data_IF_870787175958
#
_entry.id   IF_870787175958
#
_cell.length_a   1.000
_cell.length_b   1.000
_cell.length_c   1.000
_cell.angle_alpha   90.00
_cell.angle_beta   90.00
_cell.angle_gamma   90.00
#
_symmetry.space_group_name_H-M   'P 1'
#
loop_
_entity.id
_entity.type
_entity.pdbx_description
1 polymer ?
#
# COMPACT_ATOMS: atom_id res chain seq x y z
N UNK A 1 -20.04 6.11 -9.82
CA UNK A 1 -19.13 5.88 -10.89
C UNK A 1 -18.28 5.32 -10.34
N UNK A 2 -18.10 3.63 -10.05
CA UNK A 2 -17.28 2.89 -9.85
C UNK A 2 -15.42 2.76 -9.99
N UNK A 3 -14.89 3.24 -9.15
CA UNK A 3 -13.60 3.91 -9.53
C UNK A 3 -12.49 2.71 -10.55
N UNK A 4 -12.83 1.80 -10.39
CA UNK A 4 -12.42 0.28 -11.52
C UNK A 4 -12.66 1.19 -12.84
N UNK A 5 -13.73 1.85 -13.33
CA UNK A 5 -14.27 2.47 -14.39
C UNK A 5 -12.93 3.82 -15.09
N UNK A 6 -13.17 4.10 -13.82
CA UNK A 6 -12.59 5.82 -13.66
C UNK A 6 -10.67 4.91 -13.70
N UNK A 7 -10.33 4.06 -13.71
CA UNK A 7 -8.66 3.46 -13.88
C UNK A 7 -8.54 2.97 -15.46
N UNK A 8 -10.00 2.23 -15.53
CA UNK A 8 -9.70 1.82 -17.53
C UNK A 8 -9.55 2.74 -17.49
N UNK A 9 -10.39 3.51 -17.78
CA UNK A 9 -10.93 5.17 -18.61
C UNK A 9 -9.18 5.83 -18.35
N UNK A 10 -8.14 5.81 -17.66
CA UNK A 10 -7.49 6.75 -17.14
C UNK A 10 -5.96 6.19 -18.01
N UNK A 11 -6.21 4.82 -18.04
CA UNK A 11 -4.82 3.57 -18.97
C UNK A 11 -5.68 3.43 -20.39
N UNK A 12 -6.66 3.62 -20.46
CA UNK A 12 -7.52 4.01 -21.62
C UNK A 12 -7.18 5.21 -22.85
N UNK A 13 -7.28 6.27 -21.86
CA UNK A 13 -7.08 7.41 -22.26
C UNK A 13 -5.46 7.73 -22.73
N UNK A 14 -4.46 7.03 -22.02
CA UNK A 14 -3.26 7.46 -21.95
C UNK A 14 -2.67 6.36 -23.40
N UNK A 15 -3.54 5.47 -23.29
CA UNK A 15 -3.23 4.81 -24.69
C UNK A 15 -3.56 5.19 -25.76
N UNK A 16 -5.33 5.35 -26.08
CA UNK A 16 -6.14 6.17 -26.60
C UNK A 16 -5.38 7.50 -27.55
N UNK A 17 -4.65 8.26 -26.13
CA UNK A 17 -3.99 9.46 -26.76
C UNK A 17 -2.50 9.35 -26.92
N UNK A 18 -1.45 8.50 -26.41
CA UNK A 18 -0.18 7.79 -26.73
C UNK A 18 -0.03 7.38 -27.87
N UNK A 19 -0.88 6.28 -27.92
CA UNK A 19 -0.94 5.86 -29.61
C UNK A 19 -0.98 6.43 -30.35
N UNK A 20 -1.76 7.60 -30.86
CA UNK A 20 -1.74 7.85 -32.19
C UNK A 20 -0.41 9.09 -32.25
N UNK A 21 -0.19 9.53 -31.25
CA UNK A 21 1.22 10.74 -30.78
C UNK A 21 2.12 9.73 -31.56
N UNK A 22 2.59 8.43 -30.82
CA UNK A 22 3.26 7.27 -31.33
C UNK A 22 3.49 7.40 -32.90
N UNK A 23 2.45 6.95 -33.29
CA UNK A 23 1.52 6.70 -34.77
C UNK A 23 2.53 7.95 -35.78
N UNK A 24 1.69 9.31 -35.26
CA UNK A 24 2.21 10.25 -35.92
C UNK A 24 3.55 10.11 -36.05
N UNK A 25 4.68 10.35 -34.79
CA UNK A 25 6.07 10.85 -34.68
C UNK A 25 6.53 9.49 -35.18
N UNK A 26 6.34 8.54 -35.49
CA UNK A 26 7.26 7.44 -36.31
C UNK A 26 7.14 7.95 -37.66
N UNK A 27 5.70 7.78 -38.07
CA UNK A 27 5.51 8.17 -39.31
C UNK A 27 5.69 9.35 -40.24
N UNK A 28 6.48 10.98 -39.40
CA UNK A 28 6.86 11.52 -39.69
C UNK A 28 8.44 11.37 -39.38
N UNK A 29 9.04 10.80 -38.82
CA UNK A 29 10.32 10.16 -38.87
C UNK A 29 10.68 9.35 -39.98
N UNK A 30 9.63 8.58 -40.01
CA UNK A 30 9.59 7.89 -41.40
C UNK A 30 9.94 9.10 -42.57
N UNK A 31 9.12 9.33 -42.97
CA UNK A 31 9.04 10.51 -43.84
C UNK A 31 10.44 10.90 -44.24
N UNK A 32 10.96 11.81 -42.95
CA UNK A 32 12.41 12.75 -42.85
C UNK A 32 13.30 11.62 -43.29
N UNK A 33 13.35 10.54 -42.45
CA UNK A 33 14.27 9.99 -43.46
C UNK A 33 14.43 9.21 -44.54
N UNK A 34 13.31 8.61 -45.22
CA UNK A 34 12.86 8.29 -46.65
C UNK A 34 13.89 8.99 -47.68
N UNK A 35 13.10 10.61 -47.07
CA UNK A 35 13.81 11.79 -48.27
C UNK A 35 15.61 11.76 -47.75
N UNK A 36 15.88 11.57 -46.93
CA UNK A 36 17.50 11.85 -46.65
C UNK A 36 18.08 10.29 -46.57
N UNK A 37 17.62 9.37 -47.37
CA UNK A 37 18.62 7.50 -47.54
C UNK A 37 19.18 7.12 -46.13
N UNK A 38 18.30 7.41 -45.04
CA UNK A 38 18.94 6.97 -44.04
C UNK A 38 18.35 4.93 -43.50
N UNK A 39 19.11 4.27 -43.28
CA UNK A 39 18.75 2.86 -42.41
C UNK A 39 17.92 2.53 -41.83
N UNK A 40 17.09 1.21 -41.93
CA UNK A 40 16.14 1.07 -41.75
C UNK A 40 16.00 0.99 -39.94
N UNK A 41 17.31 1.08 -39.39
CA UNK A 41 17.78 0.84 -37.81
C UNK A 41 17.42 2.22 -37.24
N UNK A 42 17.57 3.47 -37.57
CA UNK A 42 17.61 4.87 -37.17
C UNK A 42 16.22 5.21 -37.55
N UNK A 43 15.40 4.86 -38.40
CA UNK A 43 14.33 4.93 -38.92
C UNK A 43 13.12 4.60 -37.86
N UNK A 44 13.12 3.20 -37.25
CA UNK A 44 11.86 2.36 -36.98
C UNK A 44 12.44 1.93 -35.63
N UNK A 45 13.63 1.43 -35.26
CA UNK A 45 14.36 1.17 -33.79
C UNK A 45 14.46 1.96 -32.93
N UNK A 46 15.38 3.16 -32.95
CA UNK A 46 15.40 4.58 -32.49
C UNK A 46 14.17 5.05 -31.70
N UNK A 47 12.95 5.63 -32.83
CA UNK A 47 11.78 5.99 -31.94
C UNK A 47 10.76 5.17 -30.67
N UNK A 48 11.01 3.29 -31.41
CA UNK A 48 10.15 2.73 -30.89
C UNK A 48 11.25 2.52 -29.42
N UNK A 49 12.78 2.09 -29.32
CA UNK A 49 13.86 2.52 -28.08
C UNK A 49 12.86 3.54 -26.88
N UNK A 50 12.90 4.77 -27.90
CA UNK A 50 12.57 5.62 -26.59
C UNK A 50 11.07 5.89 -26.81
N UNK A 51 10.07 5.49 -27.36
CA UNK A 51 8.94 5.35 -26.86
C UNK A 51 8.76 4.82 -25.80
N UNK A 52 9.10 3.54 -25.83
CA UNK A 52 9.51 2.06 -24.70
C UNK A 52 10.18 3.30 -23.26
N UNK A 53 10.95 3.69 -23.40
CA UNK A 53 12.18 4.11 -22.43
C UNK A 53 10.81 5.46 -21.68
N UNK A 54 10.04 5.91 -22.44
CA UNK A 54 9.25 7.39 -22.04
C UNK A 54 8.08 6.73 -21.51
N UNK A 55 7.52 5.55 -21.98
CA UNK A 55 6.20 4.46 -21.10
C UNK A 55 6.74 4.30 -19.67
N UNK A 56 7.99 3.22 -19.67
CA UNK A 56 8.35 2.77 -18.31
C UNK A 56 8.93 3.71 -17.53
N UNK A 57 9.47 5.18 -18.15
CA UNK A 57 9.67 6.26 -17.50
C UNK A 57 8.34 6.81 -16.75
N UNK A 58 7.06 7.11 -17.58
CA UNK A 58 6.11 7.04 -16.89
C UNK A 58 4.83 6.15 -16.16
N UNK A 59 5.43 5.24 -15.92
CA UNK A 59 4.65 4.16 -15.28
C UNK A 59 4.64 4.06 -13.82
N UNK A 60 5.56 4.68 -12.98
CA UNK A 60 5.71 5.24 -11.93
C UNK A 60 5.00 6.52 -11.43
N UNK A 61 5.09 7.62 -12.31
CA UNK A 61 3.90 8.52 -12.15
C UNK A 61 2.58 8.11 -12.30
N UNK A 62 2.01 7.27 -13.35
CA UNK A 62 0.68 6.76 -13.26
C UNK A 62 0.51 6.28 -11.90
N UNK A 63 1.71 4.77 -11.35
CA UNK A 63 1.47 4.18 -9.98
C UNK A 63 1.03 5.07 -9.32
N UNK A 64 1.79 6.42 -8.91
CA UNK A 64 1.49 7.57 -7.93
C UNK A 64 0.34 7.53 -7.75
N UNK A 65 -0.67 7.97 -8.80
CA UNK A 65 -2.01 8.21 -9.33
C UNK A 65 -3.09 7.22 -9.08
N UNK A 66 -2.51 6.07 -8.69
CA UNK A 66 -3.12 5.02 -8.69
C UNK A 66 -3.37 4.74 -7.20
N UNK A 67 -2.74 4.98 -6.11
CA UNK A 67 -3.19 4.67 -4.62
C UNK A 67 -4.13 4.75 -4.23
N UNK A 68 -4.52 4.06 -3.68
CA UNK A 68 -5.92 4.50 -2.70
C UNK A 68 -5.37 5.45 -1.49
N UNK A 69 -6.24 6.39 -1.12
CA UNK A 69 -5.89 7.27 0.17
C UNK A 69 -5.69 6.59 1.28
N UNK A 70 -6.77 5.37 1.63
CA UNK A 70 -6.01 4.27 2.50
C UNK A 70 -4.84 4.00 2.44
N UNK A 71 -4.22 3.62 1.31
CA UNK A 71 -2.74 3.38 1.06
C UNK A 71 -2.09 4.37 1.18
N UNK A 72 -2.51 5.45 1.05
CA UNK A 72 -1.83 6.99 1.32
C UNK A 72 -1.19 7.50 2.86
N UNK A 73 -2.52 7.42 3.99
CA UNK A 73 -2.59 7.49 5.28
C UNK A 73 -2.10 6.49 6.31
N UNK A 74 -1.27 5.00 5.40
CA UNK A 74 -0.90 4.00 6.35
C UNK A 74 0.43 4.49 5.81
N UNK A 75 1.14 4.94 4.62
CA UNK A 75 2.12 5.32 4.08
C UNK A 75 2.78 6.40 5.37
N UNK A 76 1.88 7.34 5.55
CA UNK A 76 2.45 8.60 6.43
C UNK A 76 2.20 8.12 7.52
N UNK A 77 1.75 6.98 8.11
CA UNK A 77 1.21 6.70 9.43
C UNK A 77 2.66 5.95 9.47
N UNK A 78 3.14 4.88 8.39
CA UNK A 78 4.70 3.96 8.84
C UNK A 78 5.73 5.05 8.81
N UNK A 79 5.69 6.30 7.74
CA UNK A 79 6.79 6.97 8.15
C UNK A 79 7.08 7.95 9.10
N UNK A 80 5.56 8.44 9.51
CA UNK A 80 5.79 8.80 11.43
C UNK A 80 6.12 8.05 12.01
N UNK A 81 5.97 6.53 12.18
CA UNK A 81 6.10 5.21 12.95
C UNK A 81 7.70 5.63 13.29
N UNK A 82 8.03 5.15 11.84
CA UNK A 82 9.58 5.36 11.52
C UNK A 82 10.65 6.68 12.24
N UNK A 83 10.01 7.59 11.83
CA UNK A 83 11.02 8.89 12.89
C UNK A 83 10.96 8.87 14.08
N UNK A 84 9.86 8.27 14.48
CA UNK A 84 9.60 8.62 16.00
C UNK A 84 10.62 7.72 16.55
N UNK A 85 11.06 6.10 16.31
CA UNK A 85 11.58 5.23 16.43
C UNK A 85 12.95 5.79 16.25
N UNK A 86 13.22 6.02 15.27
CA UNK A 86 14.64 6.73 14.70
C UNK A 86 15.29 7.48 15.96
N UNK A 87 13.92 8.44 16.60
CA UNK A 87 14.32 9.42 17.17
C UNK A 87 14.37 8.80 18.47
N UNK A 88 13.93 8.07 19.19
CA UNK A 88 13.42 7.43 20.43
C UNK A 88 14.54 6.76 20.64
N UNK A 89 15.32 5.90 19.66
CA UNK A 89 16.11 4.65 19.63
C UNK A 89 17.49 4.70 18.67
N UNK A 90 17.11 5.24 17.92
CA UNK A 90 18.83 5.65 16.93
C UNK A 90 18.56 5.15 16.05
N UNK A 91 19.36 4.75 15.06
CA UNK A 91 19.60 4.12 13.49
C UNK A 91 19.69 2.98 13.69
N UNK A 92 20.10 1.81 14.59
CA UNK A 92 19.99 0.62 14.86
C UNK A 92 19.32 0.04 15.08
N UNK A 93 18.12 0.55 15.88
CA UNK A 93 16.86 -0.05 16.43
C UNK A 93 15.75 0.31 14.95
N UNK A 94 15.93 1.27 14.21
CA UNK A 94 15.46 1.87 13.38
C UNK A 94 15.71 0.60 12.24
N UNK A 95 17.63 0.78 12.20
CA UNK A 95 17.61 -0.65 11.28
C UNK A 95 17.30 -2.11 11.17
N UNK A 96 16.87 -2.73 12.54
CA UNK A 96 16.49 -3.77 12.73
C UNK A 96 14.85 -3.90 12.21
N UNK A 97 14.29 -2.86 12.34
CA UNK A 97 12.64 -2.74 12.56
C UNK A 97 12.26 -2.40 10.64
N UNK A 98 13.20 -1.62 10.19
CA UNK A 98 12.75 -1.15 9.01
C UNK A 98 13.82 -1.60 7.41
N UNK A 99 15.03 -1.92 7.69
CA UNK A 99 16.33 -2.71 6.96
C UNK A 99 16.20 -4.12 7.12
N UNK A 100 15.59 -4.93 6.87
CA UNK A 100 16.10 -5.96 6.04
C UNK A 100 15.19 -6.64 4.75
N UNK A 101 16.52 -7.21 3.83
CA UNK A 101 15.71 -7.24 2.47
C UNK A 101 14.57 -7.87 1.86
N UNK A 102 14.32 -8.09 1.27
CA UNK A 102 13.22 -9.54 0.22
C UNK A 102 12.37 -9.60 1.22
N UNK A 103 10.96 -9.36 1.87
CA UNK A 103 10.06 -10.03 2.10
C UNK A 103 9.54 -10.97 3.35
N UNK A 104 10.54 -10.94 4.08
CA UNK A 104 10.83 -11.72 5.23
C UNK A 104 10.57 -11.00 6.43
N UNK A 105 9.71 -11.41 7.26
CA UNK A 105 9.95 -10.95 9.35
C UNK A 105 11.30 -10.82 9.48
N UNK A 106 12.34 -9.28 10.34
CA UNK A 106 12.94 -10.12 10.66
C UNK A 106 13.23 -10.79 11.43
N UNK A 107 13.97 -11.69 11.87
CA UNK A 107 13.54 -13.24 12.45
C UNK A 107 13.64 -12.81 14.18
N UNK A 108 13.64 -11.35 14.17
CA UNK A 108 13.74 -11.01 15.85
C UNK A 108 12.94 -9.71 16.04
N UNK A 109 11.70 -9.31 14.88
CA UNK A 109 11.23 -8.28 14.75
C UNK A 109 10.02 -7.85 15.84
N UNK A 110 9.33 -9.09 16.01
CA UNK A 110 8.41 -9.18 17.13
C UNK A 110 8.98 -8.91 18.74
N UNK A 111 10.17 -9.38 19.02
CA UNK A 111 10.95 -9.78 20.48
C UNK A 111 11.60 -7.87 20.41
N UNK A 112 11.90 -7.26 19.47
CA UNK A 112 12.61 -5.91 19.41
C UNK A 112 11.14 -4.78 19.71
N UNK A 113 10.46 -4.73 19.09
CA UNK A 113 9.29 -4.35 19.51
C UNK A 113 8.52 -4.41 20.93
N UNK A 114 8.69 -5.86 20.93
CA UNK A 114 8.15 -6.16 22.60
C UNK A 114 9.61 -5.41 24.20
N UNK A 115 10.63 -5.41 23.88
CA UNK A 115 11.58 -4.99 24.38
C UNK A 115 11.64 -3.12 24.20
N UNK A 116 11.54 -2.54 23.11
CA UNK A 116 11.06 -1.49 22.93
C UNK A 116 9.76 -0.55 23.23
N UNK A 117 8.49 -1.80 23.33
CA UNK A 117 7.53 -1.22 24.44
C UNK A 117 7.49 -1.54 25.95
N UNK A 118 8.82 -2.24 26.23
CA UNK A 118 9.02 -1.81 27.77
C UNK A 118 9.84 -1.12 28.03
N UNK A 119 10.48 -0.38 27.13
CA UNK A 119 11.57 0.63 27.63
C UNK A 119 10.68 2.32 28.22
N UNK A 120 11.82 2.78 29.11
CA UNK A 120 11.11 4.14 29.58
C UNK A 120 10.82 4.89 28.62
N UNK A 121 11.13 5.25 27.68
CA UNK A 121 10.78 5.85 26.19
C UNK A 121 9.64 5.71 25.83
N UNK A 122 9.12 4.52 25.82
CA UNK A 122 8.04 4.24 25.19
C UNK A 122 6.81 4.45 26.14
N UNK A 123 6.85 3.89 27.65
CA UNK A 123 5.87 4.40 28.86
C UNK A 123 5.48 5.79 28.59
N UNK A 124 6.53 6.36 28.15
CA UNK A 124 6.68 8.53 28.49
C UNK A 124 6.13 8.39 27.14
N UNK A 125 6.10 8.43 25.73
CA UNK A 125 5.80 8.62 24.93
C UNK A 125 4.94 7.90 24.70
N UNK A 126 3.32 8.11 24.45
CA UNK A 126 1.96 7.70 24.04
C UNK A 126 2.06 7.37 22.30
N UNK A 127 2.17 8.08 21.39
CA UNK A 127 2.17 8.51 20.59
C UNK A 127 3.27 7.03 20.15
N UNK A 128 4.91 7.17 20.28
CA UNK A 128 5.66 6.25 20.19
C UNK A 128 5.17 4.56 20.11
N UNK A 129 4.59 4.58 21.65
CA UNK A 129 3.80 3.37 21.95
C UNK A 129 2.84 2.83 20.64
N UNK A 130 1.85 3.56 20.53
CA UNK A 130 0.71 3.84 19.25
C UNK A 130 1.27 3.13 18.23
N UNK A 131 2.65 3.97 17.89
CA UNK A 131 3.30 3.24 16.50
C UNK A 131 3.61 2.32 16.41
N UNK A 132 4.56 1.64 17.80
CA UNK A 132 5.12 0.34 18.13
C UNK A 132 3.97 -0.82 18.13
N UNK A 133 2.71 -0.43 18.74
CA UNK A 133 1.84 -1.40 18.84
C UNK A 133 1.03 -1.77 17.40
N UNK A 134 0.98 -0.73 16.62
CA UNK A 134 0.52 -0.62 15.48
C UNK A 134 1.61 -2.08 14.62
N UNK A 135 2.84 -1.82 14.84
CA UNK A 135 4.07 -2.23 13.95
C UNK A 135 3.84 -3.75 14.43
N UNK A 136 3.88 -3.79 15.52
CA UNK A 136 3.91 -5.21 16.10
C UNK A 136 2.99 -5.86 15.96
N UNK A 137 1.80 -5.67 15.83
CA UNK A 137 0.27 -5.92 14.95
C UNK A 137 0.50 -6.62 13.48
N UNK A 138 1.30 -5.60 13.00
CA UNK A 138 1.84 -6.60 11.74
C UNK A 138 2.86 -7.36 11.34
N UNK A 139 3.53 -7.50 12.49
CA UNK A 139 4.79 -8.55 12.36
C UNK A 139 3.82 -10.10 12.89
N UNK A 140 3.13 -9.93 13.68
CA UNK A 140 2.10 -11.04 14.16
C UNK A 140 1.46 -11.43 13.43
N UNK A 141 0.66 -10.02 11.93
CA UNK A 141 -0.25 -10.45 10.94
C UNK A 141 0.41 -11.53 9.73
N UNK A 142 2.40 -10.30 9.93
CA UNK A 142 3.11 -11.49 8.87
C UNK A 142 2.87 -13.07 9.04
N UNK A 143 3.32 -13.43 10.29
CA UNK A 143 3.70 -14.44 11.01
C UNK A 143 2.44 -15.49 11.49
N UNK A 144 1.48 -15.15 11.34
CA UNK A 144 -0.06 -15.86 11.12
C UNK A 144 -0.18 -15.88 12.09
N UNK A 145 -0.34 -15.03 13.20
CA UNK A 145 -0.64 -15.02 14.68
C UNK A 145 -1.74 -14.07 14.86
N UNK A 146 -2.53 -14.30 14.12
CA UNK A 146 -3.94 -13.35 14.28
C UNK A 146 -4.62 -12.83 15.30
N UNK A 147 -4.63 -13.63 16.15
CA UNK A 147 -5.31 -12.99 17.61
C UNK A 147 -4.25 -11.90 18.20
N UNK A 148 -2.76 -12.17 18.24
CA UNK A 148 -1.77 -11.68 18.76
C UNK A 148 -1.95 -9.91 17.71
N UNK A 149 -2.35 -10.14 17.09
CA UNK A 149 -2.23 -8.99 16.16
C UNK A 149 -3.56 -7.96 16.39
N UNK A 150 -4.91 -8.63 16.60
CA UNK A 150 -5.55 -8.08 16.80
C UNK A 150 -5.50 -7.39 18.65
N UNK A 151 -5.05 -8.36 19.52
CA UNK A 151 -4.92 -7.86 20.71
C UNK A 151 -3.74 -6.84 21.00
N UNK A 152 -2.68 -6.49 19.91
CA UNK A 152 -1.60 -5.39 19.83
C UNK A 152 -2.54 -4.19 19.50
N UNK A 153 -3.60 -4.36 18.41
CA UNK A 153 -4.60 -3.40 18.21
C UNK A 153 -5.42 -2.59 18.94
N UNK A 154 -5.74 -3.40 19.88
CA UNK A 154 -6.62 -3.27 21.02
C UNK A 154 -5.91 -2.11 21.96
N UNK A 155 -4.63 -2.82 22.10
CA UNK A 155 -3.88 -1.89 22.62
C UNK A 155 -3.72 -0.34 22.41
N UNK A 156 -3.74 -0.79 21.37
CA UNK A 156 -3.07 0.43 20.27
C UNK A 156 -4.29 1.83 20.49
N UNK A 157 -5.41 1.28 20.55
CA UNK A 157 -6.61 1.76 20.48
C UNK A 157 -7.22 1.92 21.67
N UNK A 158 -6.81 1.50 22.65
CA UNK A 158 -6.75 2.01 24.61
C UNK A 158 -6.32 3.36 24.55
N UNK A 159 -4.85 3.96 23.63
CA UNK A 159 -4.47 4.97 23.13
C UNK A 159 -5.07 5.88 22.48
N UNK A 160 -5.28 5.51 21.55
CA UNK A 160 -6.04 6.41 20.26
C UNK A 160 -7.24 5.84 19.59
N UNK A 161 -8.16 5.84 20.71
CA UNK A 161 -10.01 4.88 20.33
C UNK A 161 -10.57 5.26 19.24
N UNK A 162 -10.20 6.35 18.61
CA UNK A 162 -11.15 6.56 17.50
C UNK A 162 -10.15 6.20 16.12
N UNK A 163 -8.98 6.18 16.37
CA UNK A 163 -7.72 5.42 15.15
C UNK A 163 -8.32 4.68 13.95
N UNK A 164 -8.81 5.45 13.03
CA UNK A 164 -9.09 4.62 11.93
C UNK A 164 -7.96 3.65 11.34
N UNK A 165 -6.82 4.07 11.24
CA UNK A 165 -5.66 3.40 11.04
C UNK A 165 -6.07 1.67 12.08
N UNK A 166 -6.11 1.68 13.15
CA UNK A 166 -6.31 1.25 14.07
C UNK A 166 -7.39 -0.11 14.20
N UNK A 167 -8.70 0.69 13.70
CA UNK A 167 -9.69 -0.14 13.58
C UNK A 167 -9.71 -0.43 12.29
N UNK A 168 -9.27 -0.05 11.11
CA UNK A 168 -9.27 -0.83 9.28
C UNK A 168 -8.60 -2.05 9.70
N UNK A 169 -7.21 -1.84 10.40
CA UNK A 169 -6.36 -3.38 10.17
C UNK A 169 -7.28 -4.38 11.73
N UNK A 170 -7.49 -4.33 12.12
CA UNK A 170 -8.49 -5.21 13.07
C UNK A 170 -9.55 -6.03 12.25
N UNK A 171 -10.21 -4.63 11.44
CA UNK A 171 -10.71 -5.40 10.79
C UNK A 171 -10.63 -6.51 9.64
N UNK A 172 -9.64 -5.98 9.22
CA UNK A 172 -9.18 -6.82 7.91
C UNK A 172 -8.62 -7.76 8.98
N UNK A 173 -7.94 -7.88 9.78
CA UNK A 173 -7.41 -8.92 10.21
C UNK A 173 -9.08 -10.54 10.68
N UNK A 174 -9.96 -10.01 11.53
CA UNK A 174 -11.13 -10.31 10.95
C UNK A 174 -11.61 -10.83 9.81
N UNK A 175 -11.47 -10.19 9.04
CA UNK A 175 -11.62 -10.39 7.54
C UNK A 175 -11.28 -12.06 6.89
N UNK A 176 -9.99 -12.19 8.03
CA UNK A 176 -8.82 -13.30 7.58
C UNK A 176 -9.35 -14.42 8.48
N UNK A 177 -10.28 -14.03 9.46
CA UNK A 177 -10.25 -15.31 10.09
C UNK A 177 -11.30 -14.98 9.95
N UNK A 178 -12.59 -15.15 8.78
CA UNK A 178 -13.41 -15.77 8.60
C UNK A 178 -14.92 -14.65 9.00
N UNK A 179 -14.47 -13.98 9.93
CA UNK A 179 -15.28 -13.18 10.80
C UNK A 179 -15.84 -11.98 10.36
N UNK A 180 -17.05 -11.84 9.21
CA UNK A 180 -17.43 -10.72 8.64
C UNK A 180 -18.25 -9.83 9.64
N UNK A 181 -18.87 -10.13 10.63
CA UNK A 181 -20.03 -9.43 11.38
C UNK A 181 -18.32 -8.71 12.10
N UNK A 182 -18.06 -9.16 12.69
CA UNK A 182 -16.54 -8.43 13.64
C UNK A 182 -15.95 -7.67 12.87
N UNK A 183 -15.58 -7.90 11.00
CA UNK A 183 -15.12 -7.26 10.43
C UNK A 183 -15.53 -5.96 10.19
N UNK A 184 -16.91 -5.84 9.64
CA UNK A 184 -18.24 -4.62 9.24
C UNK A 184 -17.74 -3.76 10.60
N UNK A 185 -18.08 -4.23 11.68
CA UNK A 185 -18.36 -3.63 12.97
C UNK A 185 -17.28 -2.79 12.80
N UNK A 186 -15.98 -3.14 12.65
CA UNK A 186 -15.18 -2.59 13.06
C UNK A 186 -14.41 -1.43 11.90
N UNK A 187 -14.67 -2.09 10.40
CA UNK A 187 -14.91 -1.16 9.64
C UNK A 187 -15.71 0.32 10.35
N UNK A 188 -17.09 -0.12 10.37
CA UNK A 188 -17.54 1.19 10.94
C UNK A 188 -17.22 2.33 12.31
N UNK A 189 -16.79 1.34 12.71
CA UNK A 189 -15.68 2.13 13.76
C UNK A 189 -14.80 2.99 13.22
N UNK A 190 -14.22 2.36 12.12
CA UNK A 190 -12.81 3.40 11.55
C UNK A 190 -13.75 4.42 10.81
N UNK A 191 -14.97 4.33 10.41
CA UNK A 191 -15.22 5.80 9.40
C UNK A 191 -15.70 6.69 10.48
N UNK A 192 -15.99 6.58 12.06
CA UNK A 192 -16.23 7.65 13.23
C UNK A 192 -15.31 8.44 13.44
N UNK A 193 -13.73 8.17 12.96
CA UNK A 193 -12.46 9.35 12.88
C UNK A 193 -13.24 10.45 12.19
N UNK A 194 -12.77 11.14 13.18
CA UNK A 194 -13.08 12.66 12.79
C UNK A 194 -12.08 12.98 11.73
N UNK A 195 -10.87 12.85 11.76
CA UNK A 195 -9.58 12.60 10.97
C UNK A 195 -9.89 12.50 9.36
N UNK A 196 -10.98 11.16 9.22
CA UNK A 196 -11.12 10.77 7.74
C UNK A 196 -11.58 11.36 7.20
N UNK A 197 -10.86 11.57 5.74
CA UNK A 197 -12.05 12.52 4.70
C UNK A 197 -12.54 11.79 4.33
N UNK A 198 -13.43 12.66 3.35
CA UNK A 198 -15.06 11.80 2.49
C UNK A 198 -14.47 10.64 1.45
N UNK A 199 -13.46 10.81 1.03
CA UNK A 199 -12.64 10.01 -0.19
C UNK A 199 -12.60 8.48 0.47
N UNK A 200 -11.62 8.54 2.18
CA UNK A 200 -11.54 7.29 3.12
C UNK A 200 -12.90 6.74 3.14
N UNK A 201 -14.27 7.56 3.73
CA UNK A 201 -14.63 6.88 4.15
C UNK A 201 -15.58 6.07 3.34
N UNK A 202 -15.42 6.81 1.61
CA UNK A 202 -16.32 6.03 0.58
C UNK A 202 -15.44 5.38 0.56
N UNK A 203 -14.03 4.75 0.51
CA UNK A 203 -13.26 3.44 0.44
C UNK A 203 -14.12 2.75 1.27
N UNK A 204 -14.22 2.53 2.46
CA UNK A 204 -14.51 1.94 3.94
C UNK A 204 -15.34 1.22 3.99
N UNK A 205 -16.35 2.41 3.51
CA UNK A 205 -17.49 1.93 2.75
C UNK A 205 -17.73 0.86 1.97
N UNK A 206 -16.70 0.97 0.63
CA UNK A 206 -16.93 0.12 -0.54
C UNK A 206 -16.27 -1.45 0.35
N UNK A 207 -15.86 -1.16 1.43
CA UNK A 207 -15.23 -2.75 1.83
C UNK A 207 -16.57 -3.07 2.77
N UNK A 208 -16.82 -2.36 3.33
CA UNK A 208 -18.35 -2.77 4.32
C UNK A 208 -18.92 -3.60 3.57
N UNK A 209 -19.61 -2.83 2.48
CA UNK A 209 -20.54 -3.33 1.31
C UNK A 209 -19.70 -4.53 0.87
N UNK A 210 -18.41 -4.70 0.44
CA UNK A 210 -18.12 -6.01 -0.23
C UNK A 210 -17.78 -6.97 0.53
N UNK A 211 -17.42 -7.03 1.78
CA UNK A 211 -17.68 -7.95 3.22
C UNK A 211 -19.10 -8.36 3.37
N UNK A 212 -20.05 -7.66 2.83
CA UNK A 212 -22.03 -8.10 3.31
C UNK A 212 -21.67 -8.73 1.92
N UNK A 213 -21.58 -8.76 0.90
CA UNK A 213 -22.26 -9.52 0.02
C UNK A 213 -21.38 -10.11 -0.67
N UNK A 214 -19.83 -10.21 -0.38
CA UNK A 214 -19.19 -11.45 -1.20
C UNK A 214 -18.20 -12.07 -0.30
N UNK A 215 -18.52 -11.61 1.09
CA UNK A 215 -17.84 -12.62 2.36
C UNK A 215 -16.73 -12.18 2.70
N UNK A 216 -15.69 -12.37 3.79
CA UNK A 216 -14.53 -12.04 3.83
C UNK A 216 -13.49 -12.93 2.81
N UNK A 217 -12.20 -12.01 2.78
CA UNK A 217 -11.20 -12.66 1.67
C UNK A 217 -11.14 -14.23 1.93
N UNK A 218 -11.12 -15.06 1.20
CA UNK A 218 -10.38 -16.03 1.09
C UNK A 218 -9.28 -16.16 0.80
N UNK A 219 -8.50 -15.19 0.85
CA UNK A 219 -6.77 -15.18 0.16
C UNK A 219 -6.12 -15.14 1.45
N UNK A 220 -5.03 -16.20 1.55
CA UNK A 220 -3.95 -16.09 2.19
C UNK A 220 -3.32 -14.76 2.13
N UNK A 221 -2.25 -15.21 3.41
CA UNK A 221 -1.50 -13.95 4.19
C UNK A 221 -0.82 -13.16 2.35
N UNK A 222 -1.24 -11.78 2.09
CA UNK A 222 -0.90 -10.92 1.06
C UNK A 222 0.78 -10.78 1.37
N UNK A 223 1.80 -11.33 0.75
CA UNK A 223 2.99 -10.79 2.04
C UNK A 223 3.79 -9.65 0.70
N UNK A 224 3.22 -9.36 -0.37
CA UNK A 224 3.57 -8.14 -0.77
C UNK A 224 4.44 -8.74 -2.37
N UNK A 225 4.45 -10.11 -2.21
CA UNK A 225 5.34 -10.66 -3.57
C UNK A 225 4.47 -10.65 -4.89
N UNK A 226 4.73 -9.92 -5.70
CA UNK A 226 4.01 -10.01 -7.01
C UNK A 226 4.23 -11.29 -7.81
N UNK A 227 3.81 -12.32 -7.23
CA UNK A 227 3.97 -13.67 -7.89
C UNK A 227 2.68 -14.10 -7.97
N UNK A 228 1.54 -13.62 -8.84
CA UNK A 228 0.29 -13.90 -8.78
C UNK A 228 0.04 -14.37 -10.44
N UNK A 229 1.04 -14.60 -11.21
CA UNK A 229 0.82 -14.74 -12.72
C UNK A 229 0.76 -16.11 -13.27
N UNK A 230 1.56 -16.69 -12.40
CA UNK A 230 1.89 -18.51 -12.67
C UNK A 230 1.02 -19.52 -13.06
N UNK A 231 -0.33 -19.51 -11.63
CA UNK A 231 -1.26 -20.18 -12.06
C UNK A 231 -2.57 -19.89 -11.90
N UNK A 232 -3.54 -20.02 -12.58
CA UNK A 232 -5.11 -19.67 -12.17
C UNK A 232 -6.23 -18.97 -13.38
#
# INVERSE_FOLDING_TARGET
MTLGMFRRRLYYRMLILGLPIFLCATFVSYLLHRAAGADFFRTFITPLIVGCIVMLLALPLVRKWAISEYEHSEKFFEETGSQLILNAFGPDAFRKLYFDDANFIPLQAIDVCREMLQSEESKTNRELQFHLLAKLSRYYYKDGQLQAAIESLRTALAIKPSSLIANYRIAYLFERMGKADEAVTHYELAEKDKTASSNLKKHIDRQIQRVRIKGPRERGPFDGSGVWWMWG
#
